data_IF_228157723402
#
_entry.id   IF_228157723402
#
_cell.length_a   1.000
_cell.length_b   1.000
_cell.length_c   1.000
_cell.angle_alpha   90.00
_cell.angle_beta   90.00
_cell.angle_gamma   90.00
#
_symmetry.space_group_name_H-M   'P 1'
#
loop_
_entity.id
_entity.type
_entity.pdbx_description
1 polymer ?
#
# COMPACT_ATOMS: atom_id res chain seq x y z
N UNK A 1 6.81 -4.04 -27.69
CA UNK A 1 7.54 -4.50 -26.07
C UNK A 1 9.04 -4.35 -25.34
N UNK A 2 8.44 -3.84 -24.58
CA UNK A 2 9.98 -3.38 -23.89
C UNK A 2 10.20 -3.90 -22.59
N UNK A 3 11.11 -4.15 -22.14
CA UNK A 3 11.08 -4.67 -20.76
C UNK A 3 11.18 -3.32 -19.83
N UNK A 4 10.29 -3.07 -18.69
CA UNK A 4 10.45 -2.03 -17.97
C UNK A 4 11.33 -2.13 -17.16
N UNK A 5 12.02 -0.53 -16.83
CA UNK A 5 13.31 -0.64 -15.70
C UNK A 5 12.69 -0.71 -14.21
N UNK A 6 11.72 -1.01 -14.42
CA UNK A 6 10.94 -0.71 -12.64
C UNK A 6 10.61 -1.60 -12.23
N UNK A 7 10.21 -3.08 -13.22
CA UNK A 7 9.80 -3.95 -12.22
C UNK A 7 10.05 -5.25 -13.29
N UNK A 8 10.66 -6.53 -13.32
CA UNK A 8 11.08 -7.41 -14.17
C UNK A 8 9.92 -7.68 -14.74
N UNK A 9 8.74 -7.95 -14.04
CA UNK A 9 7.04 -8.28 -14.55
C UNK A 9 6.38 -7.45 -15.33
N UNK A 10 7.31 -6.40 -15.57
CA UNK A 10 6.61 -4.91 -16.43
C UNK A 10 6.96 -4.78 -17.79
N UNK A 11 6.39 -4.87 -18.35
CA UNK A 11 6.50 -4.35 -19.99
C UNK A 11 6.14 -3.17 -20.44
N UNK A 12 6.91 -2.12 -21.10
CA UNK A 12 6.57 -0.82 -21.56
C UNK A 12 5.81 -0.86 -22.70
N UNK A 13 4.18 -0.29 -23.48
CA UNK A 13 3.89 -0.93 -24.84
C UNK A 13 4.62 0.68 -25.46
N UNK A 14 5.08 0.42 -26.64
CA UNK A 14 5.73 1.38 -27.44
C UNK A 14 4.67 1.99 -28.58
N UNK A 15 3.55 0.68 -28.67
CA UNK A 15 2.60 1.85 -29.65
C UNK A 15 1.75 2.87 -28.99
N UNK A 16 1.70 3.76 -29.87
CA UNK A 16 1.11 5.13 -28.98
C UNK A 16 -0.28 5.24 -29.05
N UNK A 17 -1.13 3.96 -30.07
CA UNK A 17 -2.67 4.41 -30.26
C UNK A 17 -3.13 3.01 -29.64
N UNK A 18 -2.37 1.88 -28.65
CA UNK A 18 -2.60 0.92 -27.83
C UNK A 18 -3.71 1.61 -26.67
N UNK A 19 -4.86 0.72 -26.79
CA UNK A 19 -5.73 1.09 -25.58
C UNK A 19 -5.88 -0.35 -25.03
N UNK A 20 -5.34 0.02 -23.67
CA UNK A 20 -5.36 -1.56 -22.71
C UNK A 20 -6.81 -1.86 -22.61
N UNK A 21 -7.51 -0.73 -22.25
CA UNK A 21 -8.67 -1.13 -21.67
C UNK A 21 -9.93 -1.55 -22.82
N UNK A 22 -9.63 -2.03 -24.10
CA UNK A 22 -9.95 -2.31 -25.00
C UNK A 22 -9.56 -3.70 -25.28
N UNK A 23 -8.38 -4.43 -25.00
CA UNK A 23 -7.73 -5.64 -25.17
C UNK A 23 -8.42 -6.14 -24.86
N UNK A 24 -8.64 -7.10 -25.50
CA UNK A 24 -9.53 -8.85 -24.63
C UNK A 24 -8.48 -9.34 -23.86
N UNK A 25 -7.18 -9.49 -23.90
CA UNK A 25 -6.46 -10.23 -22.79
C UNK A 25 -6.68 -9.18 -21.30
N UNK A 26 -7.20 -8.05 -21.48
CA UNK A 26 -7.19 -6.81 -20.63
C UNK A 26 -8.46 -7.49 -20.06
N UNK A 27 -9.73 -7.55 -20.23
CA UNK A 27 -10.83 -8.20 -19.83
C UNK A 27 -10.35 -9.47 -19.46
N UNK A 28 -9.57 -10.22 -20.04
CA UNK A 28 -9.59 -11.72 -19.81
C UNK A 28 -8.26 -11.65 -18.08
N UNK A 29 -8.10 -10.49 -17.78
CA UNK A 29 -7.72 -10.77 -16.42
C UNK A 29 -5.48 -11.12 -16.90
N UNK A 30 -5.39 -10.78 -18.17
CA UNK A 30 -3.79 -11.28 -18.75
C UNK A 30 -3.33 -10.15 -17.99
N UNK A 31 -2.98 -9.17 -17.61
CA UNK A 31 -2.27 -8.33 -17.43
C UNK A 31 -3.07 -6.82 -16.94
N UNK A 32 -2.59 -6.06 -15.88
CA UNK A 32 -2.81 -4.90 -15.61
C UNK A 32 -2.17 -3.86 -16.02
N UNK A 33 -2.73 -2.67 -16.65
CA UNK A 33 -2.55 -1.61 -17.30
C UNK A 33 -1.72 -0.43 -16.12
N UNK A 34 -0.78 -0.22 -15.81
CA UNK A 34 -0.27 1.11 -14.66
C UNK A 34 0.75 2.05 -15.66
N UNK A 35 1.02 2.96 -15.28
CA UNK A 35 1.82 3.73 -15.35
C UNK A 35 3.52 3.14 -14.85
N UNK A 36 4.54 2.76 -15.72
CA UNK A 36 5.84 2.60 -15.34
C UNK A 36 6.61 2.67 -13.80
N UNK A 37 6.57 3.73 -12.99
CA UNK A 37 7.39 3.87 -12.29
C UNK A 37 6.43 3.18 -10.97
N UNK A 38 4.68 3.54 -11.21
CA UNK A 38 3.89 2.94 -9.84
C UNK A 38 4.32 1.62 -10.01
N UNK A 39 4.74 0.35 -10.90
CA UNK A 39 4.68 -0.77 -10.57
C UNK A 39 6.41 -1.06 -9.90
N UNK A 40 6.85 -0.61 -9.61
CA UNK A 40 8.47 -0.26 -8.74
C UNK A 40 7.92 -0.77 -7.32
N UNK A 41 6.78 0.02 -6.48
CA UNK A 41 6.88 -0.54 -5.09
C UNK A 41 6.44 -1.66 -4.64
N UNK A 42 5.70 -2.14 -5.46
CA UNK A 42 5.42 -3.73 -4.95
C UNK A 42 6.44 -4.60 -4.80
N UNK A 43 7.29 -4.71 -5.92
CA UNK A 43 8.76 -5.18 -5.81
C UNK A 43 9.78 -5.20 -4.33
N UNK A 44 9.49 -4.21 -3.81
CA UNK A 44 10.45 -3.62 -3.13
C UNK A 44 10.25 -4.76 -1.52
N UNK A 45 8.69 -4.54 -1.21
CA UNK A 45 8.37 -4.92 -0.15
C UNK A 45 8.55 -6.70 0.17
N UNK A 46 9.46 -7.39 -1.04
CA UNK A 46 10.21 -8.84 -1.43
C UNK A 46 8.89 -9.92 -0.70
N UNK A 47 8.06 -9.89 -1.09
CA UNK A 47 6.31 -10.71 -0.91
C UNK A 47 6.98 -12.09 -1.38
N UNK A 48 6.74 -13.13 -0.83
CA UNK A 48 6.67 -14.37 -0.97
C UNK A 48 5.79 -15.48 -0.48
N UNK A 49 5.13 -16.33 -0.99
CA UNK A 49 4.18 -17.45 -1.08
C UNK A 49 3.90 -17.60 0.55
N UNK A 50 2.96 -17.77 1.06
CA UNK A 50 2.49 -17.80 2.40
C UNK A 50 2.59 -16.57 3.28
N UNK A 51 3.23 -15.42 3.25
CA UNK A 51 3.18 -14.47 3.69
C UNK A 51 1.38 -13.84 4.16
N UNK A 52 1.42 -13.03 4.81
CA UNK A 52 -0.03 -11.85 5.55
C UNK A 52 0.73 -10.80 4.80
N UNK A 53 -0.17 -10.44 3.68
CA UNK A 53 0.22 -9.08 3.23
C UNK A 53 -1.00 -7.50 3.06
N UNK A 54 -0.61 -6.67 3.60
CA UNK A 54 -1.60 -5.41 3.57
C UNK A 54 -1.26 -4.48 2.32
N UNK A 55 -1.96 -4.54 1.68
CA UNK A 55 -1.75 -2.88 1.05
C UNK A 55 -3.00 -1.89 1.37
N UNK A 56 -2.18 -1.48 1.66
CA UNK A 56 -3.04 -0.27 3.19
C UNK A 56 -3.99 1.10 1.85
N UNK A 57 -3.56 1.50 1.11
CA UNK A 57 -4.10 2.67 0.49
C UNK A 57 -3.70 1.85 -1.16
N UNK A 58 -4.97 0.71 -1.31
CA UNK A 58 -4.90 0.01 -2.66
C UNK A 58 -5.71 0.19 -4.23
N UNK A 59 -6.62 1.56 -3.80
CA UNK A 59 -7.17 1.43 -5.12
C UNK A 59 -6.08 2.74 -6.09
N UNK A 60 -6.00 1.96 -7.47
CA UNK A 60 -7.11 0.97 -8.33
C UNK A 60 -6.70 -0.93 -8.25
N UNK A 61 -5.92 -0.62 -7.65
CA UNK A 61 -5.54 -2.54 -7.14
C UNK A 61 -4.11 -2.54 -8.65
N UNK A 62 -3.35 -1.92 -8.70
CA UNK A 62 -2.41 -2.42 -9.59
C UNK A 62 -1.13 -2.87 -9.07
N UNK A 63 -0.92 -2.30 -7.85
CA UNK A 63 -0.31 -2.54 -6.48
C UNK A 63 -0.03 -4.36 -5.98
N UNK A 64 -1.49 -3.91 -5.59
CA UNK A 64 -2.28 -5.56 -4.71
C UNK A 64 -1.89 -5.91 -5.96
N UNK A 65 -2.54 -6.30 -7.23
CA UNK A 65 -2.36 -7.34 -8.31
C UNK A 65 -0.86 -7.79 -8.42
N UNK A 66 0.18 -6.80 -8.25
CA UNK A 66 1.54 -7.19 -7.85
C UNK A 66 1.90 -8.43 -7.10
N UNK A 67 1.60 -7.75 -5.67
CA UNK A 67 1.41 -8.60 -4.47
C UNK A 67 0.79 -9.90 -4.55
N UNK A 68 -0.34 -9.76 -5.15
CA UNK A 68 -0.85 -11.21 -5.37
C UNK A 68 -0.54 -12.22 -6.32
N UNK A 69 0.23 -11.46 -7.11
CA UNK A 69 1.33 -12.50 -8.56
C UNK A 69 2.43 -12.90 -7.55
N UNK A 70 2.73 -11.86 -6.45
CA UNK A 70 4.04 -12.74 -5.94
C UNK A 70 3.37 -13.49 -4.73
N UNK A 71 2.72 -13.36 -4.19
CA UNK A 71 1.94 -14.39 -3.27
C UNK A 71 1.25 -15.81 -4.27
N UNK A 72 1.58 -15.91 -5.32
CA UNK A 72 1.10 -17.00 -6.06
C UNK A 72 -0.46 -17.99 -5.91
N UNK A 73 -0.70 -17.39 -4.82
CA UNK A 73 -2.38 -18.02 -4.02
C UNK A 73 -2.16 -18.50 -2.94
N UNK A 74 -0.83 -18.59 -2.67
CA UNK A 74 -0.43 -18.81 -1.07
C UNK A 74 -0.21 -17.69 -0.69
N UNK A 75 -0.64 -17.78 1.11
CA UNK A 75 -1.27 -16.92 2.15
C UNK A 75 -2.72 -15.79 2.14
N UNK A 76 -2.45 -14.79 2.25
CA UNK A 76 -3.17 -13.81 2.54
C UNK A 76 -2.94 -12.33 1.97
N UNK A 77 -3.92 -11.84 1.03
CA UNK A 77 -3.50 -10.47 0.68
C UNK A 77 -4.74 -9.52 1.52
N UNK A 78 -4.80 -8.66 2.08
CA UNK A 78 -5.75 -7.67 2.32
C UNK A 78 -5.52 -6.25 1.57
N UNK A 79 -6.28 -5.65 1.20
CA UNK A 79 -6.50 -4.42 0.27
C UNK A 79 -7.46 -3.62 0.58
N UNK A 80 -6.95 -2.23 1.27
CA UNK A 80 -7.69 -1.50 1.80
C UNK A 80 -8.07 -0.36 0.96
N UNK A 81 -9.50 0.30 0.66
CA UNK A 81 -9.22 1.74 0.32
C UNK A 81 -10.25 2.50 0.91
N UNK A 82 -10.17 3.65 1.46
CA UNK A 82 -10.82 4.26 2.39
C UNK A 82 -12.28 4.87 1.97
N UNK A 83 -11.94 5.32 0.47
CA UNK A 83 -13.43 5.62 -0.64
C UNK A 83 -13.75 4.70 -1.37
N UNK A 84 -14.99 4.82 -1.04
CA UNK A 84 -15.94 3.19 -1.29
C UNK A 84 -16.22 3.37 -2.48
N UNK A 85 -16.54 4.13 -3.19
CA UNK A 85 -16.41 4.20 -4.64
C UNK A 85 -14.88 3.37 -5.11
N UNK A 86 -13.93 3.60 -4.52
CA UNK A 86 -12.24 3.49 -5.68
C UNK A 86 -12.52 1.65 -4.72
N UNK A 87 -12.56 1.22 -3.95
CA UNK A 87 -12.83 0.09 -3.11
C UNK A 87 -13.48 -0.93 -3.76
N UNK A 88 -14.86 0.02 -4.82
CA UNK A 88 -15.45 -1.11 -5.54
C UNK A 88 -14.55 -1.49 -7.15
N UNK A 89 -14.02 -0.04 -7.23
CA UNK A 89 -13.44 -0.23 -8.54
C UNK A 89 -12.23 -1.31 -8.28
N UNK A 90 -11.42 -1.46 -7.07
CA UNK A 90 -10.27 -2.18 -6.47
C UNK A 90 -11.00 -3.23 -6.34
N UNK A 91 -11.92 -4.14 -5.99
CA UNK A 91 -12.40 -4.90 -5.59
C UNK A 91 -12.81 -6.01 -7.32
N UNK A 92 -13.42 -4.90 -8.18
CA UNK A 92 -13.44 -5.07 -9.50
C UNK A 92 -12.28 -5.73 -10.56
N UNK A 93 -11.17 -4.71 -10.31
CA UNK A 93 -9.69 -5.38 -10.55
C UNK A 93 -9.65 -6.42 -9.88
N UNK A 94 -9.24 -6.93 -8.78
CA UNK A 94 -8.58 -7.89 -8.24
C UNK A 94 -9.63 -9.35 -8.81
N UNK A 95 -10.47 -9.01 -8.92
CA UNK A 95 -11.34 -10.57 -9.54
C UNK A 95 -11.09 -10.31 -11.08
N UNK A 96 -11.63 -9.42 -11.85
CA UNK A 96 -10.93 -9.59 -13.22
C UNK A 96 -9.44 -10.02 -12.98
N UNK A 97 -8.66 -10.20 -11.92
CA UNK A 97 -7.38 -10.75 -12.51
C UNK A 97 -7.41 -11.87 -11.63
N UNK A 98 -8.30 -12.86 -11.45
CA UNK A 98 -8.74 -13.99 -11.16
C UNK A 98 -7.77 -13.92 -9.45
N UNK A 99 -7.38 -12.85 -8.94
CA UNK A 99 -6.96 -13.47 -6.94
C UNK A 99 -8.14 -13.77 -6.52
N UNK A 100 -7.74 -15.08 -5.85
CA UNK A 100 -8.42 -16.02 -4.99
C UNK A 100 -8.27 -15.54 -3.37
N UNK A 101 -7.09 -15.35 -2.87
CA UNK A 101 -6.62 -15.15 -1.79
C UNK A 101 -6.43 -13.85 -1.67
N UNK A 102 -7.73 -12.52 -1.75
CA UNK A 102 -8.02 -11.49 -1.20
C UNK A 102 -9.01 -11.64 -0.53
N UNK A 103 -9.03 -10.20 0.44
CA UNK A 103 -9.77 -9.92 0.83
C UNK A 103 -9.80 -8.05 0.66
N UNK A 104 -11.02 -7.29 0.02
CA UNK A 104 -11.14 -5.75 -0.02
C UNK A 104 -11.91 -5.80 1.04
N UNK A 105 -11.43 -4.21 1.86
CA UNK A 105 -11.33 -3.61 2.85
C UNK A 105 -12.00 -2.12 2.16
N UNK A 106 -13.47 -1.89 3.05
CA UNK A 106 -13.52 0.07 3.00
C UNK A 106 -13.48 0.13 4.20
N UNK A 107 -12.13 0.47 5.10
CA UNK A 107 -12.01 0.88 6.41
C UNK A 107 -11.11 2.00 6.43
N UNK A 108 -10.66 2.40 7.36
CA UNK A 108 -9.75 3.48 8.10
C UNK A 108 -8.83 2.28 8.20
N UNK A 109 -7.28 3.16 8.27
CA UNK A 109 -5.86 2.65 8.57
C UNK A 109 -5.74 1.99 9.98
N UNK A 110 -6.73 2.75 10.92
CA UNK A 110 -6.50 2.78 12.39
C UNK A 110 -7.59 1.97 12.84
N UNK A 111 -8.44 1.34 12.18
CA UNK A 111 -9.64 0.58 12.04
C UNK A 111 -9.01 -0.98 12.04
N UNK A 112 -8.06 -0.57 10.63
CA UNK A 112 -7.63 -2.35 10.51
C UNK A 112 -6.17 -2.37 11.82
N UNK A 113 -5.78 -1.96 11.98
CA UNK A 113 -4.53 -1.50 13.05
C UNK A 113 -5.28 -2.21 14.24
N UNK A 114 -6.37 -1.40 14.62
CA UNK A 114 -6.96 -1.76 16.19
C UNK A 114 -7.26 -3.43 16.00
N UNK A 115 -7.72 -3.52 14.59
CA UNK A 115 -8.39 -5.18 14.49
C UNK A 115 -6.90 -5.94 14.58
N UNK A 116 -6.38 -6.28 13.80
CA UNK A 116 -5.05 -6.58 13.15
C UNK A 116 -4.03 -5.88 13.63
N UNK A 117 -3.68 -6.11 15.11
CA UNK A 117 -2.34 -5.59 15.34
C UNK A 117 -1.00 -6.85 15.40
N UNK A 118 0.23 -6.52 15.03
CA UNK A 118 1.38 -6.98 14.57
C UNK A 118 0.79 -8.43 13.36
N UNK A 119 -0.01 -8.19 12.54
CA UNK A 119 -0.62 -9.37 12.30
C UNK A 119 -0.04 -9.23 10.45
N UNK A 120 0.70 -8.54 10.22
CA UNK A 120 0.96 -8.95 8.54
C UNK A 120 2.65 -8.30 8.43
N UNK A 121 3.20 -9.66 7.61
CA UNK A 121 4.85 -10.03 7.32
C UNK A 121 4.94 -8.89 6.56
N UNK A 122 4.15 -8.11 6.05
CA UNK A 122 4.19 -7.12 4.56
C UNK A 122 3.54 -5.83 4.99
N UNK A 123 3.64 -4.80 4.69
CA UNK A 123 2.67 -3.51 4.15
C UNK A 123 3.22 -2.75 3.52
N UNK A 124 1.77 -2.83 2.46
CA UNK A 124 2.90 -1.72 1.48
C UNK A 124 1.75 -0.49 1.65
N UNK A 125 2.66 0.44 1.72
CA UNK A 125 1.15 2.21 2.02
C UNK A 125 2.07 3.05 0.51
N UNK A 126 1.21 2.76 -0.20
CA UNK A 126 1.64 4.10 -1.41
C UNK A 126 0.18 5.09 -1.18
N UNK A 127 0.95 6.14 -0.42
CA UNK A 127 0.20 6.56 0.55
C UNK A 127 -1.03 8.42 -0.41
N UNK A 128 -1.87 8.46 -0.09
CA UNK A 128 -2.03 9.64 -0.75
C UNK A 128 -1.15 10.89 -0.57
N UNK A 129 -1.17 11.79 -1.43
CA UNK A 129 -0.15 12.27 -1.53
C UNK A 129 -0.77 14.08 -2.41
N UNK A 130 0.03 14.71 -2.12
CA UNK A 130 -0.47 15.98 -3.09
C UNK A 130 -0.20 16.01 -4.75
N UNK A 131 0.09 15.14 -5.01
CA UNK A 131 0.01 14.19 -6.43
C UNK A 131 0.93 15.19 -7.56
N UNK A 132 2.02 15.71 -6.88
CA UNK A 132 2.84 16.59 -8.08
C UNK A 132 3.27 15.44 -9.35
N UNK A 133 3.46 14.49 -9.02
CA UNK A 133 3.82 13.43 -10.06
C UNK A 133 2.61 13.39 -11.27
N UNK A 134 1.26 13.44 -11.12
CA UNK A 134 0.21 13.46 -11.68
C UNK A 134 0.14 15.21 -12.37
N UNK A 135 0.62 15.94 -12.31
CA UNK A 135 0.01 17.11 -13.10
C UNK A 135 0.26 17.47 -14.50
N UNK A 136 1.10 16.36 -15.05
CA UNK A 136 1.07 15.83 -16.69
C UNK A 136 -0.31 15.27 -16.93
N UNK A 137 -1.04 14.42 -16.31
CA UNK A 137 -1.72 14.17 -16.79
C UNK A 137 -3.31 14.16 -16.13
N UNK A 138 -3.31 14.72 -15.02
CA UNK A 138 -4.38 15.35 -14.14
C UNK A 138 -4.60 16.68 -14.23
N UNK A 139 -5.29 17.51 -15.29
CA UNK A 139 -5.17 18.68 -14.89
C UNK A 139 -5.68 19.28 -13.56
N UNK A 140 -7.10 18.90 -13.40
CA UNK A 140 -6.84 18.73 -11.94
C UNK A 140 -6.49 19.02 -11.11
N UNK A 141 -5.65 18.08 -11.16
CA UNK A 141 -4.41 18.06 -9.70
C UNK A 141 -3.47 19.46 -9.91
N UNK A 142 -2.97 19.51 -11.23
CA UNK A 142 -2.10 21.33 -10.70
C UNK A 142 -3.15 22.19 -10.39
N UNK A 143 -4.46 22.32 -10.51
CA UNK A 143 -5.46 23.17 -10.34
C UNK A 143 -5.64 23.06 -8.91
N UNK A 144 -5.86 22.31 -7.87
CA UNK A 144 -5.95 21.77 -6.90
C UNK A 144 -4.55 22.02 -5.61
N UNK A 145 -3.18 22.00 -6.36
CA UNK A 145 -2.22 21.99 -5.45
C UNK A 145 -1.80 23.37 -4.97
N UNK A 146 -1.75 23.44 -3.79
CA UNK A 146 -1.40 24.29 -3.20
C UNK A 146 -0.72 23.64 -1.98
N UNK A 147 -0.23 24.66 -0.70
CA UNK A 147 0.61 24.55 0.57
C UNK A 147 -0.29 23.77 1.13
N UNK A 148 -1.34 24.03 1.77
CA UNK A 148 -1.97 23.86 2.50
C UNK A 148 -2.43 22.22 2.33
N UNK A 149 -2.98 21.73 0.89
CA UNK A 149 -2.68 20.57 0.25
C UNK A 149 -1.66 20.15 0.89
N UNK A 150 -0.70 19.88 0.76
CA UNK A 150 0.64 19.67 1.68
C UNK A 150 1.27 18.66 2.51
N UNK A 151 0.60 19.79 3.56
CA UNK A 151 0.95 20.23 4.66
C UNK A 151 -0.12 18.99 4.88
N UNK A 152 -1.54 18.98 4.83
CA UNK A 152 -3.02 17.97 5.12
C UNK A 152 -2.35 16.36 4.49
N UNK A 153 -1.81 16.55 3.41
CA UNK A 153 -1.42 15.55 2.65
C UNK A 153 -0.17 14.49 3.96
N UNK A 154 0.83 15.35 4.25
CA UNK A 154 1.58 15.18 5.24
C UNK A 154 1.39 14.69 6.71
N UNK A 155 0.52 15.09 7.07
CA UNK A 155 -0.53 14.76 8.37
C UNK A 155 -1.05 13.80 8.23
N UNK A 156 -1.99 13.42 7.04
CA UNK A 156 -2.35 12.16 6.59
C UNK A 156 -1.73 11.14 6.89
N UNK A 157 -0.40 11.21 6.04
CA UNK A 157 0.38 10.45 5.74
C UNK A 157 1.16 9.83 7.50
N UNK A 158 1.34 10.60 7.76
CA UNK A 158 1.76 10.13 9.33
C UNK A 158 0.90 9.40 9.82
N UNK A 159 -0.29 9.74 10.29
CA UNK A 159 -1.50 8.84 10.72
C UNK A 159 -1.13 7.34 10.17
N UNK A 160 -1.07 7.12 8.80
CA UNK A 160 -1.47 5.96 8.21
C UNK A 160 -0.27 5.55 8.40
N UNK A 161 1.04 6.19 8.35
CA UNK A 161 2.43 4.98 8.78
C UNK A 161 2.32 4.39 10.04
N UNK A 162 1.56 5.52 10.75
CA UNK A 162 1.88 5.14 12.44
C UNK A 162 0.63 4.00 12.41
N UNK A 163 -0.70 4.04 11.85
CA UNK A 163 -1.13 2.64 11.68
C UNK A 163 -0.61 1.27 11.16
N UNK A 164 0.36 1.91 9.68
CA UNK A 164 0.66 0.39 9.32
C UNK A 164 1.77 -0.26 10.39
N UNK A 165 2.63 0.47 10.69
CA UNK A 165 3.67 0.27 12.02
C UNK A 165 3.27 -0.95 12.80
N UNK A 166 1.94 -0.26 13.59
CA UNK A 166 1.06 -0.97 14.36
C UNK A 166 0.15 -2.22 14.16
N UNK A 167 0.22 -2.19 12.65
CA UNK A 167 -0.55 -3.53 12.10
C UNK A 167 0.73 -4.91 11.61
N UNK A 168 2.11 -4.35 11.09
CA UNK A 168 3.22 -4.94 10.97
C UNK A 168 3.71 -5.96 12.03
N UNK A 169 4.08 -7.19 11.91
CA UNK A 169 4.75 -7.74 12.92
C UNK A 169 5.88 -7.53 12.99
N UNK A 170 6.27 -8.01 14.09
CA UNK A 170 7.86 -7.75 14.49
C UNK A 170 8.22 -8.83 13.45
N UNK A 171 9.82 -8.25 12.85
CA UNK A 171 10.52 -8.52 11.90
C UNK A 171 10.11 -8.64 10.60
N UNK A 172 8.83 -7.89 10.43
CA UNK A 172 8.49 -7.99 9.22
C UNK A 172 8.33 -5.94 8.39
N UNK A 173 7.87 -6.00 7.38
CA UNK A 173 8.74 -5.19 6.33
C UNK A 173 7.66 -4.23 5.35
N UNK A 174 7.98 -3.01 5.95
CA UNK A 174 7.07 -1.80 5.51
C UNK A 174 7.34 -0.96 4.61
N UNK A 175 6.82 -0.83 3.37
CA UNK A 175 7.18 0.02 2.21
C UNK A 175 6.24 1.53 2.03
N UNK A 176 6.98 2.32 1.69
CA UNK A 176 6.21 3.69 1.91
C UNK A 176 6.42 3.81 0.44
N UNK A 177 5.70 4.49 -0.43
CA UNK A 177 5.75 5.07 -1.48
C UNK A 177 4.42 5.92 -1.67
N UNK A 178 5.26 7.56 -2.41
CA UNK A 178 4.22 8.79 -2.85
C UNK A 178 4.40 8.94 -4.52
N UNK A 179 3.06 9.97 -5.23
CA UNK A 179 3.78 10.22 -5.96
C UNK A 179 3.77 11.93 -6.19
N UNK A 180 4.38 12.47 -5.05
CA UNK A 180 4.88 13.93 -5.02
C UNK A 180 6.13 14.34 -5.17
N UNK A 181 7.16 15.06 -5.34
CA UNK A 181 7.71 15.67 -5.00
C UNK A 181 8.32 16.56 -3.45
N UNK A 182 6.81 16.85 -2.55
CA UNK A 182 7.01 17.95 -1.70
C UNK A 182 8.25 16.80 -0.32
N UNK A 183 9.13 17.39 0.01
CA UNK A 183 9.89 17.22 1.14
C UNK A 183 8.76 16.35 2.48
N UNK A 184 7.94 17.32 2.79
CA UNK A 184 7.18 17.09 3.53
C UNK A 184 6.91 15.36 3.56
N UNK A 185 5.81 15.35 2.35
CA UNK A 185 5.36 13.70 2.28
C UNK A 185 6.51 12.76 1.78
N UNK A 186 7.72 13.49 1.72
CA UNK A 186 9.17 12.23 1.20
C UNK A 186 10.02 12.03 1.99
N UNK A 187 10.91 12.61 1.71
CA UNK A 187 12.43 12.27 2.80
C UNK A 187 11.68 12.88 4.36
N UNK A 188 11.13 14.09 4.43
CA UNK A 188 10.76 15.03 5.59
C UNK A 188 10.16 13.40 6.74
N UNK A 189 8.93 13.06 5.96
CA UNK A 189 7.81 12.01 6.48
C UNK A 189 8.70 10.88 7.45
N UNK A 190 9.41 10.50 6.60
CA UNK A 190 10.43 8.90 6.35
C UNK A 190 11.06 9.47 7.70
N UNK A 191 11.63 10.36 8.33
CA UNK A 191 12.99 10.98 9.27
C UNK A 191 12.09 11.12 9.97
N UNK A 192 10.66 11.89 10.15
CA UNK A 192 10.09 12.11 11.37
C UNK A 192 9.06 10.37 11.52
N UNK A 193 8.67 9.83 11.14
CA UNK A 193 8.57 8.63 11.41
C UNK A 193 9.49 7.61 12.22
N UNK A 194 11.04 7.44 11.33
CA UNK A 194 11.57 6.52 11.92
C UNK A 194 11.97 7.42 13.38
N UNK A 195 11.61 8.82 13.64
CA UNK A 195 12.07 9.28 15.26
C UNK A 195 10.92 8.86 16.03
N UNK A 196 9.78 8.38 15.59
CA UNK A 196 8.50 8.69 16.44
C UNK A 196 8.55 6.86 16.49
N UNK A 197 8.84 6.09 15.44
CA UNK A 197 9.42 4.66 16.04
C UNK A 197 10.70 4.16 15.90
N UNK A 198 11.24 4.08 16.77
CA UNK A 198 12.67 4.12 17.26
C UNK A 198 12.67 2.29 17.20
N UNK A 199 11.45 1.76 17.29
CA UNK A 199 11.74 0.33 17.03
C UNK A 199 12.06 -0.02 15.18
N UNK A 200 11.77 1.09 14.14
CA UNK A 200 11.65 0.39 13.12
C UNK A 200 13.17 1.03 12.59
N UNK A 201 13.85 -0.04 11.26
CA UNK A 201 15.42 0.72 10.83
C UNK A 201 15.26 0.62 9.57
N UNK A 202 15.83 1.68 8.50
CA UNK A 202 15.45 2.05 7.32
C UNK A 202 16.56 0.87 6.79
N UNK A 203 15.93 0.17 5.77
CA UNK A 203 16.42 -0.24 4.68
C UNK A 203 16.73 -0.22 3.70
N UNK A 204 17.41 -0.80 2.85
CA UNK A 204 17.79 -0.08 1.53
C UNK A 204 16.70 -0.60 0.54
N UNK A 205 15.88 0.36 -0.04
CA UNK A 205 14.62 -0.07 -0.65
C UNK A 205 15.16 -0.85 -1.98
N UNK A 206 15.86 -1.08 -2.54
CA UNK A 206 16.73 -2.08 -3.36
C UNK A 206 16.82 -3.28 -2.74
N UNK A 207 16.80 -3.77 -1.72
CA UNK A 207 17.61 -4.98 -1.10
C UNK A 207 16.91 -6.29 -1.31
N UNK A 208 15.32 -6.25 -1.88
CA UNK A 208 14.73 -7.09 -2.18
C UNK A 208 14.51 -7.47 -3.40
N UNK A 209 15.09 -6.65 -4.58
CA UNK A 209 15.33 -6.59 -6.05
C UNK A 209 17.01 -6.44 -6.49
N UNK A 210 16.87 -7.37 -7.39
CA UNK A 210 18.42 -7.34 -8.26
C UNK A 210 18.77 -6.66 -9.30
N UNK A 211 18.06 -5.10 -9.38
CA UNK A 211 18.13 -4.43 -10.34
C UNK A 211 18.12 -3.32 -9.64
N UNK A 212 18.76 -2.13 -10.23
CA UNK A 212 19.04 -0.88 -10.01
C UNK A 212 17.68 0.32 -10.89
N UNK A 213 17.07 0.97 -10.02
CA UNK A 213 16.32 2.25 -10.66
C UNK A 213 16.10 3.71 -9.88
N UNK A 214 16.22 4.88 -10.76
CA UNK A 214 15.78 6.10 -9.89
C UNK A 214 17.42 6.84 -9.31
N UNK A 215 17.21 7.57 -8.62
CA UNK A 215 18.44 8.29 -7.71
C UNK A 215 17.98 7.69 -6.47
N UNK A 216 19.23 7.66 -5.23
CA UNK A 216 18.98 8.44 -3.90
C UNK A 216 18.26 9.48 -3.39
N UNK A 217 17.43 9.60 -2.31
CA UNK A 217 17.19 10.81 -2.04
C UNK A 217 18.08 11.94 -1.82
N UNK A 218 17.59 13.02 -1.42
CA UNK A 218 17.89 14.09 -1.10
C UNK A 218 18.27 14.74 0.16
N UNK A 219 19.23 14.49 0.79
CA UNK A 219 19.69 15.19 2.12
C UNK A 219 18.95 16.25 2.68
N UNK A 220 18.73 17.30 1.71
CA UNK A 220 18.38 18.51 2.30
C UNK A 220 17.16 18.97 2.25
N UNK A 221 16.30 17.58 2.09
CA UNK A 221 14.85 17.68 1.86
C UNK A 221 14.28 16.50 3.48
N UNK A 222 15.34 16.61 4.17
CA UNK A 222 14.66 15.50 5.34
C UNK A 222 13.95 16.55 6.37
N UNK A 223 13.88 18.28 6.01
CA UNK A 223 13.24 19.02 7.39
C UNK A 223 15.06 19.01 8.55
N UNK A 224 15.57 18.37 8.74
CA UNK A 224 17.25 18.92 9.02
C UNK A 224 17.28 17.69 10.07
N UNK A 225 16.02 16.51 9.74
CA UNK A 225 16.03 15.17 10.78
C UNK A 225 17.18 14.19 9.43
N UNK A 226 17.75 13.43 10.67
CA UNK A 226 18.68 12.50 10.21
C UNK A 226 18.17 11.35 9.67
N UNK A 227 18.44 11.09 8.23
CA UNK A 227 18.16 10.20 7.36
C UNK A 227 19.13 9.96 6.86
N UNK A 228 19.49 8.58 6.25
CA UNK A 228 20.57 7.66 5.61
C UNK A 228 19.38 7.73 4.08
N UNK A 229 19.46 9.07 3.58
CA UNK A 229 18.95 9.00 1.94
C UNK A 229 19.54 8.28 0.90
N UNK A 230 20.86 7.42 0.80
CA UNK A 230 21.37 6.64 -0.20
C UNK A 230 20.67 5.44 0.24
N UNK A 231 19.63 4.99 1.31
CA UNK A 231 18.64 3.84 1.05
C UNK A 231 16.95 3.94 0.45
N UNK A 232 17.12 5.49 -0.13
CA UNK A 232 16.34 5.46 -0.57
C UNK A 232 15.76 5.83 -1.64
N UNK A 233 14.68 5.86 -2.49
CA UNK A 233 14.70 6.00 -4.07
C UNK A 233 13.99 6.64 -4.71
N UNK A 234 14.23 8.00 -5.57
CA UNK A 234 13.24 8.63 -6.21
C UNK A 234 13.20 8.51 -7.57
N UNK A 235 12.58 8.57 -8.16
CA UNK A 235 12.05 8.12 -9.72
C UNK A 235 11.62 9.69 -10.42
N UNK A 236 12.83 9.86 -10.62
CA UNK A 236 12.25 11.58 -11.12
C UNK A 236 12.08 11.61 -12.70
N UNK A 237 11.17 12.83 -13.68
CA UNK A 237 11.14 12.48 -14.84
C UNK A 237 12.54 13.01 -15.49
N UNK A 238 13.15 11.64 -16.14
CA UNK A 238 14.29 12.52 -16.74
C UNK A 238 14.22 13.09 -18.42
N UNK A 239 14.31 14.33 -18.26
CA UNK A 239 14.74 14.87 -19.56
C UNK A 239 15.91 13.84 -20.78
N UNK A 240 15.41 12.93 -20.99
CA UNK A 240 16.49 12.17 -21.99
C UNK A 240 16.50 13.56 -23.16
N UNK A 241 18.27 13.63 -23.44
CA UNK A 241 18.30 14.40 -24.98
C UNK A 241 17.68 13.30 -25.70
N UNK A 242 16.82 13.49 -26.23
CA UNK A 242 16.86 12.75 -28.14
C UNK A 242 16.23 11.32 -28.10
N UNK A 243 15.14 11.55 -27.76
CA UNK A 243 14.21 10.08 -27.77
C UNK A 243 13.80 9.96 -26.44
N UNK A 244 12.24 9.78 -26.85
CA UNK A 244 11.03 9.28 -26.32
C UNK A 244 10.93 9.77 -24.63
N UNK A 245 10.76 10.75 -25.00
CA UNK A 245 9.49 11.45 -23.16
C UNK A 245 9.28 10.16 -22.55
N UNK A 246 9.81 10.31 -21.28
CA UNK A 246 8.47 8.95 -20.49
C UNK A 246 7.99 10.08 -19.92
N UNK A 247 6.63 9.97 -19.35
CA UNK A 247 5.71 10.32 -18.78
C UNK A 247 5.94 9.99 -17.41
N UNK A 248 7.08 10.17 -16.97
CA UNK A 248 6.85 9.40 -15.24
C UNK A 248 6.62 10.64 -14.45
N UNK A 249 5.60 9.74 -13.71
CA UNK A 249 5.56 10.44 -12.26
C UNK A 249 6.62 10.06 -11.19
N UNK A 250 7.15 11.34 -10.68
CA UNK A 250 7.99 11.01 -8.99
C UNK A 250 7.60 10.09 -8.53
N UNK A 251 8.37 8.90 -7.90
CA UNK A 251 7.80 8.62 -6.89
C UNK A 251 9.07 8.55 -5.83
N UNK A 252 9.03 8.78 -4.40
CA UNK A 252 9.91 7.74 -3.67
C UNK A 252 9.31 6.72 -3.00
N UNK A 253 10.30 5.70 -3.08
CA UNK A 253 10.44 4.60 -2.38
C UNK A 253 11.00 4.03 -1.03
N UNK A 254 10.54 3.87 -0.06
CA UNK A 254 11.09 3.31 1.24
C UNK A 254 10.70 2.06 1.41
N UNK A 255 11.74 1.28 2.23
CA UNK A 255 11.59 -0.21 2.82
C UNK A 255 11.81 0.67 4.21
N UNK A 256 11.41 0.27 5.63
CA UNK A 256 11.66 0.07 6.65
C UNK A 256 11.83 -0.83 7.32
N UNK A 257 12.26 -1.78 8.09
CA UNK A 257 12.17 -3.09 9.03
C UNK A 257 12.04 -3.20 10.41
N UNK A 258 10.83 -3.86 11.08
CA UNK A 258 10.38 -3.77 12.03
C UNK A 258 11.73 -5.06 13.00
N UNK A 259 12.59 -4.93 13.77
CA UNK A 259 13.71 -5.83 14.30
C UNK A 259 12.73 -6.64 15.41
N UNK A 260 12.89 -7.86 15.29
CA UNK A 260 12.42 -8.85 15.87
C UNK A 260 12.79 -8.31 17.51
N UNK A 261 11.34 -7.96 17.94
CA UNK A 261 11.72 -7.80 19.70
C UNK A 261 11.74 -8.68 20.17
N UNK A 262 12.73 -9.07 21.41
CA UNK A 262 13.31 -9.64 21.56
C UNK A 262 12.06 -10.56 22.84
N UNK A 263 11.56 -11.56 22.00
CA UNK A 263 10.42 -12.70 22.78
C UNK A 263 10.31 -12.46 23.85
N UNK A 264 9.79 -11.78 24.89
CA UNK A 264 9.47 -11.76 26.23
C UNK A 264 8.26 -12.59 26.53
N UNK A 265 7.26 -12.92 25.28
CA UNK A 265 6.11 -13.25 25.77
C UNK A 265 6.10 -15.02 25.56
N UNK A 266 5.75 -15.79 26.39
CA UNK A 266 5.15 -17.31 26.01
C UNK A 266 4.57 -17.86 25.10
N UNK A 267 5.04 -18.30 23.93
CA UNK A 267 4.21 -18.69 22.85
C UNK A 267 2.98 -19.51 23.40
N UNK A 268 1.70 -19.26 23.57
CA UNK A 268 0.78 -19.56 23.78
C UNK A 268 -0.73 -19.64 23.16
N UNK A 269 -0.51 -20.85 22.58
CA UNK A 269 -1.56 -20.97 21.34
C UNK A 269 -2.64 -21.39 21.78
N UNK A 270 -2.78 -21.25 23.25
CA UNK A 270 -4.09 -21.58 23.96
C UNK A 270 -5.15 -20.41 24.07
N UNK A 271 -4.97 -19.01 23.32
CA UNK A 271 -5.62 -17.83 23.41
C UNK A 271 -6.84 -17.65 22.31
N UNK A 272 -6.43 -18.29 21.11
CA UNK A 272 -7.53 -18.50 19.81
C UNK A 272 -8.80 -19.44 20.68
N UNK A 273 -8.46 -20.36 20.80
CA UNK A 273 -9.29 -21.63 21.19
C UNK A 273 -10.23 -21.08 22.45
N UNK A 274 -9.69 -20.51 23.17
CA UNK A 274 -10.78 -20.04 24.46
C UNK A 274 -11.78 -18.70 23.76
N UNK A 275 -10.95 -17.84 22.78
CA UNK A 275 -12.06 -17.04 22.43
C UNK A 275 -13.47 -17.57 21.59
N UNK A 276 -12.78 -18.85 21.29
CA UNK A 276 -14.01 -19.55 20.45
C UNK A 276 -15.06 -20.22 21.24
N UNK A 277 -14.35 -20.66 22.72
CA UNK A 277 -15.71 -21.49 23.25
C UNK A 277 -16.19 -20.03 24.15
N UNK A 278 -15.71 -18.90 24.70
CA UNK A 278 -16.45 -17.64 25.19
C UNK A 278 -17.47 -17.02 24.02
N UNK A 279 -17.43 -17.51 23.07
CA UNK A 279 -18.38 -16.95 21.53
C UNK A 279 -19.33 -18.10 21.68
N UNK A 280 -19.46 -19.23 22.00
CA UNK A 280 -20.29 -19.64 22.06
C UNK A 280 -21.21 -20.39 22.47
N UNK A 281 -20.46 -19.82 24.38
CA UNK A 281 -21.32 -19.58 25.22
C UNK A 281 -22.51 -18.18 25.45
N UNK A 282 -22.64 -17.80 24.75
CA UNK A 282 -23.78 -16.26 24.75
C UNK A 282 -24.67 -16.53 24.11
N UNK A 283 -24.93 -17.51 23.68
CA UNK A 283 -26.10 -17.97 22.34
C UNK A 283 -27.17 -19.01 22.90
N UNK A 284 -27.40 -18.98 24.28
CA UNK A 284 -28.49 -19.31 24.58
C UNK A 284 -29.25 -18.21 25.72
N UNK A 285 -30.03 -17.94 25.03
CA UNK A 285 -30.78 -16.69 26.13
C UNK A 285 -31.66 -15.80 25.40
N UNK A 286 -31.96 -15.92 23.77
CA UNK A 286 -33.17 -15.25 23.42
C UNK A 286 -34.82 -16.52 23.32
N UNK A 287 -35.21 -15.49 24.65
CA UNK A 287 -36.88 -15.57 24.36
C UNK A 287 -37.59 -14.93 22.88
N UNK A 288 -38.27 -15.58 22.46
CA UNK A 288 -39.01 -14.57 21.33
C UNK A 288 -40.02 -14.15 22.32
N UNK A 289 -39.87 -12.71 21.41
CA UNK A 289 -41.03 -12.05 22.31
C UNK A 289 -42.03 -12.32 21.68
N UNK A 290 -43.25 -13.08 22.48
CA UNK A 290 -44.62 -12.86 21.41
C UNK A 290 -45.49 -11.92 21.99
N UNK A 291 -45.33 -10.49 22.06
CA UNK A 291 -46.47 -9.90 21.84
C UNK A 291 -46.41 -8.81 20.68
N UNK A 292 -47.76 -8.73 20.33
CA UNK A 292 -48.03 -7.68 19.27
C UNK A 292 -47.89 -6.48 19.29
N UNK A 293 -47.52 -5.58 20.71
CA UNK A 293 -47.68 -4.50 20.53
C UNK A 293 -46.51 -3.85 21.41
N UNK A 294 -45.25 -4.30 21.33
CA UNK A 294 -44.06 -4.22 20.88
C UNK A 294 -43.53 -2.91 20.37
N UNK A 295 -43.33 -1.41 20.68
CA UNK A 295 -42.57 -0.44 19.98
C UNK A 295 -41.19 -0.34 19.76
N UNK A 296 -40.57 -1.47 20.15
CA UNK A 296 -38.97 -1.58 19.21
C UNK A 296 -39.24 -2.56 18.25
N UNK A 297 -39.77 -2.73 17.50
CA UNK A 297 -40.05 -4.19 16.35
C UNK A 297 -39.73 -3.23 15.37
N UNK A 298 -38.84 -3.01 14.15
CA UNK A 298 -39.16 -2.17 12.66
C UNK A 298 -40.03 -3.28 11.81
N UNK A 299 -40.84 -1.92 11.14
CA UNK A 299 -41.81 -2.55 10.39
C UNK A 299 -41.04 -3.89 9.34
N UNK A 300 -41.89 -4.85 8.80
CA UNK A 300 -41.85 -5.87 7.68
C UNK A 300 -41.31 -5.74 6.36
#
# INVERSE_FOLDING_TARGET
LRPSPFCKAAFVVEQPDFKPGRHPYHHAGVFYSQEPSASSAAPLLGVRPGMRVLDLCAAPGGKSSQLAAALQGQGLLVSNEYVAARAEILKSNLERMGVSNAVVLNETPARIAAALPEFFDRVLVDAPCSGEGMFRKEPAALAQHCEALVKQCAELGADILDSAAAALAPGGELVYSTCTFAPEEDEGQVAAFLQRHPEFTLADALGNVDYTFGSEGEANRTGGLPLDVSKVRRICPVRAARATLWPGSSKLALRAFCPQRASTLPKNSSGWQQRKRAAKGQGEGRQACQDPGCPQCPPR
#
